data_IF_114350159825
#
_entry.id   IF_114350159825
#
_cell.length_a   1.000
_cell.length_b   1.000
_cell.length_c   1.000
_cell.angle_alpha   90.00
_cell.angle_beta   90.00
_cell.angle_gamma   90.00
#
_symmetry.space_group_name_H-M   'P 1'
#
loop_
_entity.id
_entity.type
_entity.pdbx_description
1 polymer ?
#
# COMPACT_ATOMS: atom_id res chain seq x y z
N UNK A 1 -7.37 -34.52 8.59
CA UNK A 1 -7.80 -32.83 8.32
C UNK A 1 -7.37 -31.89 7.47
N UNK A 2 -8.00 -31.27 6.59
CA UNK A 2 -7.74 -30.28 5.31
C UNK A 2 -7.32 -29.22 6.31
N UNK A 3 -6.04 -28.92 6.06
CA UNK A 3 -5.99 -27.58 6.76
C UNK A 3 -6.47 -26.37 5.89
N UNK A 4 -6.94 -25.74 6.66
CA UNK A 4 -7.84 -24.31 6.32
C UNK A 4 -6.34 -23.41 6.68
N UNK A 5 -7.37 -22.20 5.28
CA UNK A 5 -5.71 -21.11 5.22
C UNK A 5 -6.62 -20.21 4.97
N UNK A 6 -6.06 -18.44 4.68
CA UNK A 6 -6.26 -17.32 5.34
C UNK A 6 -7.26 -16.84 3.99
N UNK A 7 -7.07 -17.68 2.78
CA UNK A 7 -7.88 -16.78 1.66
C UNK A 7 -9.01 -18.28 1.41
N UNK A 8 -9.36 -19.33 1.99
CA UNK A 8 -10.72 -19.98 2.42
C UNK A 8 -11.96 -18.95 2.41
N UNK A 9 -12.90 -18.78 1.36
CA UNK A 9 -13.67 -18.04 1.33
C UNK A 9 -15.07 -19.41 1.80
N UNK A 10 -16.06 -18.73 2.89
CA UNK A 10 -17.36 -19.77 2.40
C UNK A 10 -17.99 -19.22 1.61
N UNK A 11 -18.57 -20.40 0.88
CA UNK A 11 -19.36 -20.51 -0.31
C UNK A 11 -20.78 -20.49 0.09
N UNK A 12 -21.36 -20.21 -0.87
CA UNK A 12 -23.13 -20.55 -0.87
C UNK A 12 -23.47 -20.21 -2.07
N UNK A 13 -24.68 -20.83 -2.47
CA UNK A 13 -25.78 -20.53 -3.54
C UNK A 13 -26.77 -19.98 -3.21
N UNK A 14 -27.03 -18.48 -3.88
CA UNK A 14 -28.55 -18.25 -3.76
C UNK A 14 -29.10 -17.59 -4.99
N UNK A 15 -30.27 -18.10 -5.23
CA UNK A 15 -31.01 -17.74 -6.66
C UNK A 15 -29.88 -18.32 -8.20
N UNK A 16 -29.51 -19.39 -7.60
CA UNK A 16 -28.57 -19.45 -9.21
C UNK A 16 -26.71 -18.81 -9.68
N UNK A 17 -26.93 -17.84 -8.30
CA UNK A 17 -25.39 -16.91 -8.02
C UNK A 17 -24.41 -17.95 -6.44
N UNK A 18 -23.42 -17.70 -7.52
CA UNK A 18 -22.65 -18.12 -6.41
C UNK A 18 -21.70 -16.71 -5.68
N UNK A 19 -22.11 -17.33 -4.24
CA UNK A 19 -21.75 -16.26 -2.96
C UNK A 19 -20.51 -16.91 -3.18
N UNK A 20 -19.58 -15.68 -2.32
CA UNK A 20 -18.54 -16.13 -2.09
C UNK A 20 -17.62 -14.85 -0.53
N UNK A 21 -17.83 -14.76 0.67
CA UNK A 21 -17.11 -14.32 1.80
C UNK A 21 -16.03 -14.40 2.18
N UNK A 22 -15.19 -13.62 2.09
CA UNK A 22 -13.26 -14.14 2.55
C UNK A 22 -13.66 -14.15 4.11
N UNK A 23 -12.81 -15.06 4.58
CA UNK A 23 -12.49 -15.13 6.03
C UNK A 23 -11.93 -14.05 6.74
N UNK A 24 -11.94 -13.55 7.41
CA UNK A 24 -10.97 -13.01 8.16
C UNK A 24 -9.30 -13.62 8.61
N UNK A 25 -8.64 -12.74 9.43
CA UNK A 25 -7.61 -13.46 9.54
C UNK A 25 -7.65 -14.10 10.80
N UNK A 26 -8.25 -14.84 10.75
CA UNK A 26 -8.53 -16.13 11.84
C UNK A 26 -7.36 -16.65 12.83
N UNK A 27 -7.08 -17.13 14.07
CA UNK A 27 -5.98 -17.10 15.01
C UNK A 27 -5.29 -18.93 14.29
N UNK A 28 -6.45 -19.54 13.30
CA UNK A 28 -5.55 -21.05 13.21
C UNK A 28 -5.11 -20.78 11.65
N UNK A 29 -4.64 -19.28 11.47
CA UNK A 29 -4.01 -18.89 10.65
C UNK A 29 -2.33 -18.78 11.32
N UNK A 30 -2.41 -18.73 12.14
CA UNK A 30 -1.19 -17.74 13.24
C UNK A 30 -0.48 -18.93 13.36
N UNK A 31 0.57 -18.55 14.33
CA UNK A 31 1.04 -19.53 15.43
C UNK A 31 0.36 -19.53 16.81
N UNK A 32 1.23 -20.35 17.59
CA UNK A 32 0.38 -20.21 18.88
C UNK A 32 -0.08 -18.84 19.55
N UNK A 33 1.49 -18.22 19.43
CA UNK A 33 1.42 -16.61 19.60
C UNK A 33 1.13 -15.83 18.75
N UNK A 34 0.19 -16.09 17.89
CA UNK A 34 -0.30 -14.78 16.67
C UNK A 34 1.23 -14.00 15.78
N UNK A 35 2.44 -14.26 16.85
CA UNK A 35 3.27 -13.25 16.08
C UNK A 35 3.85 -14.09 14.43
N UNK A 36 3.01 -14.87 13.72
CA UNK A 36 3.62 -15.42 12.60
C UNK A 36 2.35 -15.94 11.98
N UNK A 37 2.61 -16.65 10.52
CA UNK A 37 1.79 -17.71 10.43
C UNK A 37 2.16 -18.89 10.89
N UNK A 38 0.85 -19.66 11.09
CA UNK A 38 0.96 -21.46 11.54
C UNK A 38 2.29 -22.18 10.53
N UNK A 39 2.72 -21.87 9.87
CA UNK A 39 3.76 -22.49 8.81
C UNK A 39 5.03 -21.55 9.49
N UNK A 40 5.31 -20.39 10.39
CA UNK A 40 6.35 -19.46 10.83
C UNK A 40 6.84 -18.75 9.94
N UNK A 41 5.83 -18.37 8.39
CA UNK A 41 5.99 -17.40 7.81
C UNK A 41 5.76 -15.87 8.79
N UNK A 42 6.41 -15.17 8.79
CA UNK A 42 6.43 -13.72 8.86
C UNK A 42 5.42 -12.68 8.59
N UNK A 43 4.57 -12.59 9.21
CA UNK A 43 3.17 -11.93 8.78
C UNK A 43 4.04 -10.33 8.03
N UNK A 44 3.40 -10.02 6.66
CA UNK A 44 3.91 -8.90 6.50
C UNK A 44 3.41 -7.46 6.59
N UNK A 45 4.32 -7.03 7.04
CA UNK A 45 4.28 -5.83 7.85
C UNK A 45 3.69 -4.73 6.39
N UNK A 46 2.62 -3.94 6.56
CA UNK A 46 1.87 -2.97 6.19
C UNK A 46 1.61 -1.73 6.75
N UNK A 47 2.39 -0.51 6.19
CA UNK A 47 1.89 0.58 6.69
C UNK A 47 0.99 1.40 5.84
N UNK A 48 0.03 1.68 7.02
CA UNK A 48 -1.40 2.15 6.25
C UNK A 48 -1.38 4.16 6.77
N UNK A 49 -1.92 4.55 6.08
CA UNK A 49 -1.83 6.21 6.42
C UNK A 49 -3.70 6.55 5.93
N UNK A 50 -4.39 7.09 6.90
CA UNK A 50 -5.66 7.76 6.46
C UNK A 50 -5.28 9.19 7.10
N UNK A 51 -6.39 10.30 6.04
CA UNK A 51 -6.45 11.68 7.18
C UNK A 51 -8.15 11.57 6.73
N UNK A 52 -8.32 12.67 7.67
CA UNK A 52 -9.51 13.00 7.88
C UNK A 52 -9.23 14.20 7.26
N UNK A 53 -10.54 14.56 6.26
CA UNK A 53 -10.92 15.52 5.89
C UNK A 53 -11.54 17.20 7.04
N UNK A 54 -10.69 17.74 7.23
CA UNK A 54 -10.91 19.08 8.40
C UNK A 54 -10.26 18.59 9.60
N UNK A 55 -9.92 17.79 9.53
CA UNK A 55 -9.20 17.23 10.91
C UNK A 55 -10.29 16.72 12.35
N UNK A 56 -10.11 17.02 13.40
CA UNK A 56 -10.36 17.19 14.79
C UNK A 56 -10.34 18.18 15.66
N UNK A 57 -11.35 18.29 16.33
CA UNK A 57 -11.59 19.25 17.30
C UNK A 57 -10.67 20.02 18.45
N UNK A 58 -9.67 20.27 18.54
CA UNK A 58 -8.51 20.33 19.77
C UNK A 58 -9.71 20.10 21.17
N UNK A 59 -10.59 20.96 21.20
CA UNK A 59 -11.50 20.70 22.65
C UNK A 59 -11.89 19.18 22.80
N UNK A 60 -11.82 18.53 22.07
CA UNK A 60 -12.57 17.10 22.01
C UNK A 60 -11.28 15.88 21.67
N UNK A 61 -10.66 16.17 20.94
CA UNK A 61 -9.60 15.21 20.68
C UNK A 61 -8.32 15.27 21.34
N UNK A 62 -8.03 16.61 21.90
CA UNK A 62 -6.77 16.57 22.99
C UNK A 62 -7.46 15.65 24.21
N UNK A 63 -6.78 14.77 24.71
CA UNK A 63 -7.09 14.03 25.87
C UNK A 63 -6.63 14.23 27.59
N UNK A 64 -7.90 14.98 28.56
CA UNK A 64 -6.87 15.54 29.66
C UNK A 64 -6.06 14.58 30.33
N UNK A 65 -5.99 13.29 30.61
CA UNK A 65 -5.18 12.00 30.48
C UNK A 65 -3.96 11.50 29.83
N UNK A 66 -3.14 11.37 29.41
CA UNK A 66 -2.22 10.77 28.73
C UNK A 66 -1.70 9.54 29.14
N UNK A 67 -0.87 8.41 28.16
CA UNK A 67 -0.35 7.69 28.58
C UNK A 67 -0.68 6.37 28.50
N UNK A 68 -0.31 4.99 28.51
CA UNK A 68 -0.91 3.95 28.24
C UNK A 68 -2.89 3.59 28.69
N UNK A 69 -3.60 4.59 29.41
CA UNK A 69 -4.76 4.81 29.78
C UNK A 69 -5.12 6.40 29.51
N UNK A 70 -4.65 6.56 28.33
CA UNK A 70 -5.15 8.33 28.23
C UNK A 70 -6.84 8.14 28.12
N UNK A 71 -7.53 9.17 27.97
CA UNK A 71 -8.74 9.27 27.96
C UNK A 71 -9.35 9.26 26.84
N UNK A 72 -9.79 8.38 26.08
CA UNK A 72 -10.03 7.85 24.67
C UNK A 72 -11.15 9.19 23.91
N UNK A 73 -10.83 9.98 23.53
CA UNK A 73 -11.82 11.32 22.81
C UNK A 73 -12.97 10.27 22.31
N UNK A 74 -13.88 11.57 22.52
CA UNK A 74 -15.44 10.91 21.80
C UNK A 74 -15.06 11.23 19.92
N UNK A 75 -14.42 11.80 19.27
CA UNK A 75 -14.15 11.67 18.21
C UNK A 75 -13.67 10.75 17.49
N UNK A 76 -12.80 9.29 18.46
CA UNK A 76 -12.51 8.49 18.05
C UNK A 76 -12.84 7.03 19.23
N UNK A 77 -13.94 7.31 19.86
CA UNK A 77 -14.68 6.95 20.41
C UNK A 77 -14.91 5.18 20.04
N UNK A 78 -15.37 5.40 19.25
CA UNK A 78 -15.78 4.08 17.79
C UNK A 78 -14.27 2.80 17.96
N UNK A 79 -13.18 3.49 18.40
CA UNK A 79 -12.22 2.92 18.48
C UNK A 79 -11.44 2.30 20.03
N UNK A 80 -12.84 2.09 21.11
CA UNK A 80 -12.87 1.95 22.04
C UNK A 80 -11.97 0.52 22.11
N UNK A 81 -12.53 -0.56 21.49
CA UNK A 81 -12.29 -1.79 21.59
C UNK A 81 -10.71 -2.28 21.23
N UNK A 82 -10.33 -1.73 21.06
CA UNK A 82 -8.94 -1.66 20.58
C UNK A 82 -8.13 -0.51 20.88
N UNK A 83 -7.96 -0.11 22.01
CA UNK A 83 -7.26 1.05 22.91
C UNK A 83 -6.18 0.85 22.86
N UNK A 84 -5.72 -0.55 23.34
CA UNK A 84 -4.78 -0.95 23.90
C UNK A 84 -3.29 -1.27 22.57
N UNK A 85 -4.23 -1.18 21.65
CA UNK A 85 -3.15 -0.31 20.41
C UNK A 85 -3.22 0.44 19.95
N UNK A 86 -3.48 1.43 20.44
CA UNK A 86 -3.36 3.37 19.97
C UNK A 86 -2.30 3.40 20.64
N UNK A 87 -1.60 4.27 19.89
CA UNK A 87 -0.42 5.54 20.34
C UNK A 87 -0.97 6.93 20.34
N UNK A 88 -1.32 7.50 21.08
CA UNK A 88 -2.52 8.54 20.39
C UNK A 88 -1.28 9.92 20.68
N UNK A 89 -0.76 10.62 19.68
CA UNK A 89 0.07 11.36 19.70
C UNK A 89 -0.94 12.67 18.93
N UNK A 90 -1.23 13.77 20.14
CA UNK A 90 -2.15 14.94 20.06
C UNK A 90 -1.63 16.09 20.50
N UNK A 91 -2.06 17.32 20.11
CA UNK A 91 -2.05 18.16 20.71
C UNK A 91 -0.15 18.92 20.42
N UNK A 92 -0.20 18.68 18.91
CA UNK A 92 1.61 19.24 17.99
C UNK A 92 1.01 20.26 17.72
N UNK A 93 1.43 21.24 17.64
CA UNK A 93 1.59 22.51 16.67
C UNK A 93 2.62 22.50 15.48
N UNK A 94 1.88 22.58 14.35
CA UNK A 94 2.99 22.37 13.15
C UNK A 94 3.61 23.70 13.01
N UNK A 95 4.97 23.76 13.00
CA UNK A 95 5.55 24.90 12.70
C UNK A 95 5.70 25.31 11.22
N UNK A 96 5.52 26.61 10.29
CA UNK A 96 4.76 27.00 9.42
C UNK A 96 6.47 27.75 8.35
N UNK A 97 6.84 28.17 9.52
CA UNK A 97 8.47 29.89 9.29
C UNK A 97 7.52 30.63 8.93
N UNK A 98 7.73 31.18 7.92
CA UNK A 98 7.27 31.71 7.05
C UNK A 98 6.26 31.50 5.59
N UNK A 99 5.94 30.43 5.37
CA UNK A 99 4.68 29.71 5.14
C UNK A 99 3.64 30.04 5.63
N UNK A 100 2.39 30.50 4.60
CA UNK A 100 1.19 31.56 4.86
C UNK A 100 0.25 30.04 5.25
N UNK A 101 -0.81 30.31 6.28
CA UNK A 101 -1.53 29.28 6.27
C UNK A 101 -2.84 29.16 5.50
N UNK A 102 -2.83 27.97 4.82
CA UNK A 102 -3.15 27.87 3.81
C UNK A 102 -4.46 27.28 4.65
N UNK A 103 -6.00 27.70 4.33
CA UNK A 103 -7.14 27.18 5.11
C UNK A 103 -7.22 25.64 3.98
N UNK A 104 -7.50 24.62 4.93
CA UNK A 104 -7.51 23.22 4.77
C UNK A 104 -6.74 22.55 3.44
N UNK A 105 -4.84 23.21 3.80
CA UNK A 105 -3.87 22.70 3.19
C UNK A 105 -2.74 22.45 3.82
N UNK A 106 -2.33 23.56 4.28
CA UNK A 106 -1.06 23.49 5.07
C UNK A 106 -1.16 22.51 6.33
N UNK A 107 -1.88 22.53 6.74
CA UNK A 107 -2.13 21.27 8.19
C UNK A 107 -1.85 19.95 7.77
N UNK A 108 -2.73 19.59 6.71
CA UNK A 108 -2.51 17.61 6.14
C UNK A 108 -0.78 18.17 5.21
N UNK A 109 -0.80 19.14 4.55
CA UNK A 109 0.31 18.58 4.20
C UNK A 109 2.08 18.41 5.18
N UNK A 110 1.82 19.40 5.86
CA UNK A 110 3.07 19.30 6.96
C UNK A 110 3.38 18.14 7.42
N UNK A 111 1.76 17.64 8.08
CA UNK A 111 1.34 16.60 8.60
C UNK A 111 1.98 14.91 7.77
N UNK A 112 2.56 15.15 6.14
CA UNK A 112 2.90 14.18 5.74
C UNK A 112 3.93 14.05 5.13
N UNK A 113 4.85 15.61 4.47
CA UNK A 113 6.14 16.04 4.04
C UNK A 113 6.90 16.67 5.06
N UNK A 114 6.16 16.74 6.39
CA UNK A 114 7.53 17.39 7.38
C UNK A 114 7.40 19.02 6.75
N UNK A 115 7.05 19.60 5.85
CA UNK A 115 7.32 20.68 4.98
C UNK A 115 5.88 21.70 4.87
N UNK A 116 5.83 23.19 5.17
CA UNK A 116 5.55 23.92 4.85
C UNK A 116 5.02 24.32 3.36
N UNK A 117 3.44 24.24 3.03
CA UNK A 117 3.71 24.61 1.82
C UNK A 117 3.39 26.17 1.13
N UNK A 118 3.95 26.86 0.33
CA UNK A 118 4.46 28.11 -0.20
C UNK A 118 2.69 28.71 -1.11
N UNK A 119 2.08 27.99 -1.34
CA UNK A 119 0.86 28.17 -2.28
C UNK A 119 0.02 26.65 -1.96
N UNK A 120 -1.55 27.05 -2.52
CA UNK A 120 -2.10 25.72 -2.27
C UNK A 120 -1.77 24.51 -3.40
N UNK A 121 -0.90 24.89 -4.51
CA UNK A 121 -0.35 24.22 -5.73
C UNK A 121 0.96 23.35 -4.80
N UNK A 122 1.47 24.01 -4.24
CA UNK A 122 2.81 23.52 -3.74
C UNK A 122 2.61 22.03 -3.07
N UNK A 123 3.66 20.97 -3.44
CA UNK A 123 4.13 20.21 -3.31
C UNK A 123 5.69 20.36 -2.30
N UNK A 124 5.31 20.36 -1.23
CA UNK A 124 7.24 20.90 -1.07
C UNK A 124 8.10 19.56 -0.58
N UNK A 125 7.88 18.56 -1.06
CA UNK A 125 8.28 16.77 -0.68
C UNK A 125 7.44 15.80 -0.54
N UNK A 126 8.60 14.80 -0.46
CA UNK A 126 7.69 13.52 -0.34
C UNK A 126 6.88 13.11 0.77
N UNK A 127 6.02 12.40 0.73
CA UNK A 127 5.13 11.99 1.89
C UNK A 127 6.09 11.00 2.67
N UNK A 128 5.66 10.64 4.12
CA UNK A 128 5.70 10.14 4.69
C UNK A 128 5.69 8.68 4.60
N UNK A 129 4.36 8.35 3.45
CA UNK A 129 4.27 7.15 3.22
C UNK A 129 4.48 6.55 1.48
N UNK A 130 5.25 7.49 0.68
CA UNK A 130 6.69 6.96 0.40
C UNK A 130 8.02 6.61 0.39
N UNK A 131 8.10 7.57 2.12
CA UNK A 131 9.64 7.12 1.87
C UNK A 131 9.80 5.75 3.45
N UNK A 132 8.52 5.61 3.75
CA UNK A 132 8.24 4.11 4.43
C UNK A 132 8.14 3.02 3.12
N UNK A 133 7.46 3.42 1.99
CA UNK A 133 6.84 2.25 1.54
C UNK A 133 8.44 1.85 0.40
N UNK A 134 9.63 2.23 0.37
CA UNK A 134 10.77 2.86 -0.34
C UNK A 134 11.61 1.45 0.50
N UNK A 135 10.86 1.16 1.84
CA UNK A 135 11.80 0.92 2.78
C UNK A 135 10.94 -0.61 2.43
N UNK A 136 9.90 -1.07 2.80
CA UNK A 136 8.96 -1.84 2.82
C UNK A 136 8.59 -2.67 2.25
N UNK A 137 7.80 -1.90 1.11
CA UNK A 137 7.12 -2.40 -0.23
C UNK A 137 7.91 -2.93 -1.19
N UNK A 138 9.20 -3.22 -1.20
CA UNK A 138 9.98 -3.98 -2.65
C UNK A 138 9.50 -5.41 -1.89
N UNK A 139 8.67 -6.17 -1.08
CA UNK A 139 8.50 -7.77 -1.24
C UNK A 139 7.35 -7.82 -1.76
N UNK A 140 6.20 -6.67 -2.35
CA UNK A 140 5.05 -6.86 -3.08
C UNK A 140 5.03 -6.36 -4.21
N UNK A 141 4.01 -7.10 -5.16
CA UNK A 141 3.79 -6.83 -6.15
C UNK A 141 3.54 -4.99 -6.14
N UNK A 142 2.48 -4.27 -5.82
CA UNK A 142 2.71 -3.49 -4.97
C UNK A 142 3.56 -2.31 -3.80
N UNK A 143 4.17 -1.76 -4.47
CA UNK A 143 5.06 -0.88 -3.14
C UNK A 143 4.01 0.03 -2.11
N UNK A 144 2.94 0.88 -3.21
CA UNK A 144 1.94 1.53 -2.86
C UNK A 144 0.67 1.33 -3.38
N UNK A 145 -0.25 1.36 -2.27
CA UNK A 145 -1.73 1.13 -2.89
C UNK A 145 -2.23 3.03 -2.46
N UNK A 146 -2.82 3.52 -2.97
CA UNK A 146 -3.54 4.52 -2.91
C UNK A 146 -4.76 4.70 -3.72
N UNK A 147 -5.86 4.82 -2.89
CA UNK A 147 -7.31 5.27 -2.92
C UNK A 147 -8.23 6.76 -2.73
N UNK A 148 -9.03 7.25 -2.98
CA UNK A 148 -9.80 8.22 -2.44
C UNK A 148 -10.97 7.68 -2.50
N UNK A 149 -11.61 7.95 -1.52
CA UNK A 149 -12.93 8.19 -1.22
C UNK A 149 -13.98 9.16 -1.71
N UNK A 150 -13.52 10.80 -2.86
CA UNK A 150 -14.00 12.03 -2.94
C UNK A 150 -14.04 11.50 -4.73
N UNK A 151 -14.13 10.47 -5.56
CA UNK A 151 -14.68 10.33 -6.74
C UNK A 151 -13.91 11.30 -7.09
N UNK A 152 -12.45 11.75 -7.21
CA UNK A 152 -11.77 12.75 -7.54
C UNK A 152 -10.19 12.38 -7.59
N UNK A 153 -9.20 11.56 -8.85
CA UNK A 153 -8.17 11.44 -8.63
C UNK A 153 -6.98 12.41 -8.71
N UNK A 154 -7.91 13.53 -8.38
CA UNK A 154 -6.65 14.54 -8.24
C UNK A 154 -6.46 15.55 -6.69
N UNK A 155 -7.39 14.38 -5.87
CA UNK A 155 -7.23 14.65 -4.91
C UNK A 155 -5.91 13.59 -4.12
N UNK A 156 -4.55 13.61 -3.82
CA UNK A 156 -4.08 12.91 -3.19
C UNK A 156 -3.46 13.35 -2.05
N UNK A 157 -3.18 12.50 -1.28
CA UNK A 157 -2.06 13.29 0.46
C UNK A 157 -0.70 12.48 -0.21
N UNK A 158 -0.28 12.00 -1.26
CA UNK A 158 0.88 11.16 -1.21
C UNK A 158 2.03 11.70 -2.40
N UNK A 159 2.68 12.01 -2.40
CA UNK A 159 3.91 12.64 -3.39
C UNK A 159 5.11 11.57 -3.30
N UNK A 160 5.40 11.97 -3.97
CA UNK A 160 7.34 10.78 -4.65
C UNK A 160 7.75 12.23 -4.59
N UNK A 161 7.26 13.55 -4.86
CA UNK A 161 8.22 14.74 -4.41
C UNK A 161 7.52 15.69 -5.17
N UNK A 162 8.29 17.08 -5.35
CA UNK A 162 7.41 18.31 -5.54
C UNK A 162 6.52 18.64 -6.86
N UNK A 163 6.89 17.74 -7.88
CA UNK A 163 6.31 17.56 -9.25
C UNK A 163 5.81 16.17 -9.24
N UNK A 164 5.87 15.53 -8.64
CA UNK A 164 5.27 13.52 -8.59
C UNK A 164 3.81 13.46 -7.63
N UNK A 165 2.97 13.39 -8.29
CA UNK A 165 2.05 13.05 -6.96
C UNK A 165 1.50 11.45 -7.75
N UNK A 166 1.30 10.85 -6.30
CA UNK A 166 0.79 9.49 -6.87
C UNK A 166 -0.83 9.41 -6.81
N UNK A 167 -1.04 9.32 -7.90
CA UNK A 167 -2.95 9.23 -8.16
C UNK A 167 -3.10 8.24 -7.36
N UNK A 168 -4.41 8.16 -6.84
CA UNK A 168 -4.89 7.47 -5.76
C UNK A 168 -6.36 7.12 -6.70
N UNK A 169 -6.73 5.88 -6.74
CA UNK A 169 -7.57 4.92 -7.53
C UNK A 169 -8.98 5.50 -6.38
N UNK A 170 -9.93 5.88 -7.46
CA UNK A 170 -11.22 6.48 -6.80
C UNK A 170 -12.48 5.46 -7.15
N UNK A 171 -11.85 4.29 -8.20
CA UNK A 171 -12.95 3.71 -8.17
C UNK A 171 -13.11 2.08 -7.44
N UNK A 172 -13.57 1.63 -6.76
CA UNK A 172 -13.96 0.43 -6.05
C UNK A 172 -13.56 -0.83 -6.64
N UNK A 173 -14.36 -0.59 -8.01
CA UNK A 173 -14.35 -1.96 -9.06
C UNK A 173 -12.76 -1.86 -9.83
N UNK A 174 -12.10 -0.72 -10.52
CA UNK A 174 -10.96 -0.77 -10.68
C UNK A 174 -9.94 -0.84 -9.74
N UNK A 175 -9.61 -0.57 -8.81
CA UNK A 175 -8.79 -0.84 -7.52
C UNK A 175 -8.51 -2.33 -7.39
N UNK A 176 -9.86 -2.88 -7.47
CA UNK A 176 -10.47 -4.36 -7.16
C UNK A 176 -9.81 -5.18 -8.56
N UNK A 177 -10.29 -4.52 -9.62
CA UNK A 177 -8.93 -5.36 -10.69
C UNK A 177 -7.58 -5.15 -10.95
N UNK A 178 -6.94 -4.13 -10.42
CA UNK A 178 -5.79 -4.18 -10.10
C UNK A 178 -5.02 -4.98 -9.67
N UNK A 179 -5.83 -5.04 -8.14
CA UNK A 179 -5.20 -6.10 -7.47
C UNK A 179 -5.38 -7.48 -7.68
N UNK A 180 -6.48 -8.08 -8.24
CA UNK A 180 -7.31 -9.38 -8.56
C UNK A 180 -7.84 -9.77 -10.06
N UNK A 181 -7.30 -8.37 -10.83
CA UNK A 181 -7.65 -8.84 -12.11
C UNK A 181 -6.91 -9.75 -13.17
N UNK A 182 -6.66 -9.76 -14.08
CA UNK A 182 -6.14 -10.94 -14.95
C UNK A 182 -4.67 -10.67 -15.22
N UNK A 183 -3.84 -9.74 -14.39
CA UNK A 183 -2.20 -9.67 -14.53
C UNK A 183 -2.15 -10.43 -13.03
N UNK A 184 -3.15 -10.76 -12.34
CA UNK A 184 -3.08 -11.25 -10.65
C UNK A 184 -2.45 -12.81 -11.06
N UNK A 185 -1.44 -13.36 -10.73
CA UNK A 185 -0.65 -14.32 -10.94
C UNK A 185 -1.08 -15.23 -9.48
N UNK A 186 -1.65 -16.74 -9.39
CA UNK A 186 -2.25 -16.90 -8.74
C UNK A 186 -0.69 -17.64 -8.22
N UNK A 187 0.29 -17.46 -6.72
CA UNK A 187 1.53 -17.90 -6.27
C UNK A 187 0.86 -19.41 -6.08
N UNK A 188 -0.28 -20.11 -6.61
CA UNK A 188 -0.64 -21.61 -5.82
C UNK A 188 -0.46 -21.98 -7.10
N UNK A 189 -1.05 -21.34 -8.04
CA UNK A 189 -1.39 -22.15 -9.51
C UNK A 189 -0.13 -23.05 -10.16
N UNK A 190 0.39 -24.40 -10.36
CA UNK A 190 0.98 -25.58 -10.62
C UNK A 190 1.84 -24.92 -11.75
N UNK A 191 1.16 -24.24 -12.53
CA UNK A 191 2.13 -23.29 -13.98
C UNK A 191 2.27 -21.60 -13.29
N UNK A 192 3.62 -21.32 -13.74
CA UNK A 192 3.42 -20.05 -13.52
C UNK A 192 4.08 -19.69 -14.76
N UNK A 193 3.44 -18.59 -15.72
CA UNK A 193 3.55 -18.23 -17.06
C UNK A 193 3.62 -16.57 -16.92
N UNK A 194 5.03 -16.04 -16.98
CA UNK A 194 5.94 -14.69 -17.07
C UNK A 194 4.93 -14.30 -17.90
N UNK A 195 4.21 -12.96 -18.12
CA UNK A 195 3.61 -11.75 -18.87
C UNK A 195 4.62 -11.63 -19.65
N UNK A 196 4.68 -11.86 -21.36
CA UNK A 196 5.28 -11.81 -22.09
C UNK A 196 5.79 -9.85 -22.30
N UNK A 197 4.48 -8.93 -22.06
CA UNK A 197 4.78 -7.90 -22.04
C UNK A 197 5.64 -6.97 -20.74
N UNK A 198 5.72 -7.70 -19.44
CA UNK A 198 6.66 -7.63 -18.60
C UNK A 198 7.87 -7.85 -18.98
N UNK A 199 8.25 -8.83 -19.62
CA UNK A 199 9.69 -8.98 -20.63
C UNK A 199 10.16 -8.33 -21.06
N UNK A 200 9.06 -7.80 -22.44
CA UNK A 200 9.86 -6.83 -22.92
C UNK A 200 10.12 -5.54 -22.25
N UNK A 201 9.16 -5.19 -21.56
CA UNK A 201 9.41 -3.69 -20.44
C UNK A 201 10.83 -3.93 -19.97
N UNK A 202 11.03 -5.01 -19.10
CA UNK A 202 12.02 -5.21 -18.46
C UNK A 202 13.12 -4.91 -19.20
N UNK A 203 12.97 -6.02 -20.56
CA UNK A 203 14.54 -5.71 -21.56
C UNK A 203 15.20 -4.29 -22.25
N UNK A 204 13.53 -3.69 -21.97
CA UNK A 204 13.71 -2.22 -22.76
C UNK A 204 14.05 -1.33 -20.94
N UNK A 205 13.87 -1.38 -20.28
CA UNK A 205 14.23 -0.90 -18.92
C UNK A 205 16.07 -0.90 -19.14
N UNK A 206 16.33 -2.33 -19.19
CA UNK A 206 17.64 -2.68 -19.31
C UNK A 206 18.60 -2.24 -20.26
N UNK A 207 18.11 -1.84 -21.02
CA UNK A 207 18.88 -1.67 -22.43
C UNK A 207 19.18 0.46 -22.13
N UNK A 208 17.97 0.85 -21.67
CA UNK A 208 18.49 2.50 -21.61
C UNK A 208 19.13 2.37 -20.15
N UNK A 209 19.52 1.27 -19.10
CA UNK A 209 20.06 1.93 -18.12
C UNK A 209 21.91 1.99 -18.44
N UNK A 210 21.92 0.84 -19.27
CA UNK A 210 23.09 0.76 -19.79
C UNK A 210 24.02 1.63 -20.67
N UNK A 211 22.94 3.01 -21.36
CA UNK A 211 23.40 4.00 -22.07
C UNK A 211 23.33 5.02 -20.72
N UNK A 212 22.02 4.84 -20.32
CA UNK A 212 22.24 5.44 -18.93
C UNK A 212 23.42 6.00 -18.18
N UNK A 213 24.11 4.95 -17.89
CA UNK A 213 25.50 4.57 -16.86
C UNK A 213 26.61 5.73 -17.76
N UNK A 214 26.71 5.23 -18.90
CA UNK A 214 27.60 5.76 -19.89
C UNK A 214 27.43 7.19 -20.00
N UNK A 215 26.20 7.87 -19.82
CA UNK A 215 25.71 9.47 -19.65
C UNK A 215 26.07 9.92 -18.61
N UNK A 216 26.17 9.48 -17.48
CA UNK A 216 26.50 9.65 -16.08
C UNK A 216 27.93 9.60 -15.98
N UNK A 217 28.71 9.07 -16.89
CA UNK A 217 29.96 9.41 -16.63
C UNK A 217 30.49 11.06 -17.24
N UNK A 218 29.83 11.31 -18.33
CA UNK A 218 30.10 12.46 -18.98
C UNK A 218 29.40 13.66 -18.61
N UNK A 219 28.35 13.83 -17.65
CA UNK A 219 27.57 14.72 -16.45
C UNK A 219 28.93 15.73 -15.44
N UNK A 220 28.05 16.94 -15.25
CA UNK A 220 28.72 17.11 -14.30
C UNK A 220 27.72 16.94 -12.59
N UNK A 221 28.38 17.35 -11.88
CA UNK A 221 27.88 17.39 -10.17
C UNK A 221 25.95 17.63 -10.29
N UNK A 222 25.86 18.47 -10.43
CA UNK A 222 24.52 19.14 -10.48
C UNK A 222 23.64 18.18 -11.66
N UNK A 223 23.80 17.99 -12.66
CA UNK A 223 23.24 17.06 -13.30
C UNK A 223 22.69 15.97 -13.54
N UNK A 224 24.49 15.00 -12.94
CA UNK A 224 24.00 13.81 -11.96
C UNK A 224 23.11 13.65 -10.75
N UNK A 225 23.05 14.54 -10.23
CA UNK A 225 22.08 14.85 -8.82
C UNK A 225 20.27 14.86 -9.28
N UNK A 226 20.40 15.42 -10.74
CA UNK A 226 18.87 15.47 -10.89
C UNK A 226 18.68 14.41 -11.72
N UNK A 227 19.51 13.65 -12.49
CA UNK A 227 18.99 12.34 -13.10
C UNK A 227 19.16 11.25 -12.14
N UNK A 228 19.83 11.31 -10.82
CA UNK A 228 19.82 10.30 -9.99
C UNK A 228 18.03 10.03 -9.55
N UNK A 229 17.61 11.01 -9.22
CA UNK A 229 15.97 10.69 -8.53
C UNK A 229 15.17 10.04 -10.07
N UNK A 230 15.56 10.17 -11.39
CA UNK A 230 14.74 9.92 -12.51
C UNK A 230 15.09 7.94 -12.38
N UNK A 231 16.95 7.93 -12.10
CA UNK A 231 17.40 6.25 -12.14
C UNK A 231 16.23 5.44 -11.11
N UNK A 232 16.57 6.51 -9.68
CA UNK A 232 16.28 5.80 -8.53
C UNK A 232 14.56 4.90 -8.88
N UNK A 233 13.52 5.96 -9.98
CA UNK A 233 12.38 5.63 -10.05
C UNK A 233 12.40 4.62 -11.21
N UNK A 234 13.80 4.25 -12.16
CA UNK A 234 13.95 3.42 -13.18
C UNK A 234 14.25 1.94 -12.58
N UNK A 235 15.06 1.96 -11.50
CA UNK A 235 15.61 0.82 -10.95
C UNK A 235 13.83 0.36 -10.30
N UNK A 236 13.26 1.40 -9.25
CA UNK A 236 12.04 0.65 -8.78
C UNK A 236 11.25 0.27 -9.74
N UNK A 237 11.40 0.47 -10.84
CA UNK A 237 10.25 -0.20 -11.95
C UNK A 237 10.70 -1.43 -12.50
N UNK A 238 12.35 -1.57 -12.18
CA UNK A 238 12.77 -3.33 -12.87
C UNK A 238 12.74 -4.02 -11.91
N UNK A 239 12.89 -3.70 -10.16
CA UNK A 239 12.60 -4.87 -9.39
C UNK A 239 10.97 -4.92 -8.96
N UNK A 240 10.13 -4.50 -9.84
CA UNK A 240 8.40 -4.66 -9.75
C UNK A 240 8.11 -5.72 -10.85
N UNK A 241 9.48 -5.59 -12.05
CA UNK A 241 9.17 -6.47 -13.08
C UNK A 241 9.36 -8.11 -12.79
N UNK A 242 10.65 -7.77 -11.93
CA UNK A 242 11.38 -8.89 -11.39
C UNK A 242 10.54 -9.79 -10.44
N UNK A 243 9.83 -9.48 -9.35
CA UNK A 243 8.66 -9.71 -8.61
C UNK A 243 7.37 -10.10 -9.64
N UNK A 244 7.01 -9.46 -10.81
CA UNK A 244 6.03 -10.17 -11.98
C UNK A 244 6.68 -11.29 -12.73
N UNK A 245 7.99 -11.34 -13.03
CA UNK A 245 8.77 -12.02 -13.95
C UNK A 245 8.96 -13.43 -12.82
N UNK A 246 9.20 -13.31 -11.33
CA UNK A 246 9.40 -14.25 -10.35
C UNK A 246 8.15 -15.19 -10.12
N UNK A 247 8.03 -16.52 -10.47
CA UNK A 247 6.91 -17.38 -9.20
C UNK A 247 7.16 -17.04 -8.18
N UNK A 248 5.92 -16.32 -7.29
CA UNK A 248 5.98 -16.02 -5.91
C UNK A 248 5.47 -16.84 -5.04
N UNK A 249 6.18 -16.74 -3.81
CA UNK A 249 6.82 -17.98 -3.00
C UNK A 249 5.26 -19.02 -3.31
N UNK A 250 4.94 -19.86 -2.51
CA UNK A 250 3.84 -20.92 -2.24
C UNK A 250 3.01 -20.30 -1.47
N UNK A 251 1.77 -19.56 -1.53
CA UNK A 251 1.04 -19.03 -0.30
C UNK A 251 0.46 -20.45 0.18
N UNK A 252 0.50 -20.64 1.39
CA UNK A 252 -0.31 -21.87 1.29
C UNK A 252 -1.84 -21.40 1.73
N UNK A 253 -1.80 -20.42 1.84
CA UNK A 253 -3.24 -19.48 1.84
C UNK A 253 -3.87 -19.69 0.47
N UNK A 254 -3.11 -20.13 -1.00
CA UNK A 254 -4.11 -19.88 -2.31
C UNK A 254 -4.36 -21.24 -2.55
N UNK A 255 -3.90 -22.23 -2.25
CA UNK A 255 -4.59 -23.67 -2.31
C UNK A 255 -6.20 -23.86 -3.12
N UNK A 256 -7.13 -23.07 -2.54
CA UNK A 256 -8.64 -23.74 -2.85
C UNK A 256 -9.10 -23.07 -4.34
N UNK A 257 -8.19 -22.70 -5.16
CA UNK A 257 -8.47 -21.84 -6.78
C UNK A 257 -8.12 -23.40 -8.00
N UNK A 258 -7.49 -24.42 -7.66
CA UNK A 258 -7.05 -25.15 -8.21
C UNK A 258 -8.09 -26.81 -8.69
N UNK A 259 -8.41 -26.49 -7.88
CA UNK A 259 -9.49 -28.38 -7.67
C UNK A 259 -10.90 -27.83 -8.68
N UNK A 260 -10.74 -27.91 -9.89
CA UNK A 260 -12.07 -28.27 -10.51
C UNK A 260 -11.99 -29.93 -10.63
N UNK A 261 -12.81 -30.56 -9.49
CA UNK A 261 -12.94 -32.23 -9.91
C UNK A 261 -13.71 -32.29 -10.28
N UNK A 262 -13.42 -32.94 -11.49
CA UNK A 262 -14.14 -33.88 -12.54
C UNK A 262 -14.78 -35.02 -11.64
N UNK A 263 -15.97 -34.91 -11.62
CA UNK A 263 -16.61 -36.03 -11.26
C UNK A 263 -17.63 -36.48 -11.94
N UNK A 264 -17.24 -37.14 -12.89
CA UNK A 264 -18.56 -38.07 -13.49
C UNK A 264 -19.15 -38.33 -12.84
N UNK A 265 -20.53 -38.26 -12.52
CA UNK A 265 -21.83 -38.73 -11.90
C UNK A 265 -22.03 -40.16 -12.99
N UNK A 266 -22.17 -41.09 -12.86
CA UNK A 266 -22.44 -42.22 -12.98
C UNK A 266 -23.62 -42.67 -12.02
N UNK A 267 -25.18 -42.69 -12.46
CA UNK A 267 -26.53 -43.35 -11.67
C UNK A 267 -26.47 -43.08 -10.12
#
# INVERSE_FOLDING_TARGET
MKKLNRRKFLKGALNGGVITVGLPLLDIFLNDNGTAYADGTPIPMRFGTWSWGLGMSESIFVPKKTGANFDLPDEIAALAPVQEHINLYTNFHVFKDDAPNLCHHSGWVVLRSGIAPMTSQNKPGETIDVAVSRQIGNATRFRSLSATATGDNRNSFSYEGGNSVNVPEWSPLRFYQRLFGEEFQNPNAETFTPDPKVMVRKSALSAVQEDTKKLEQTLGANDRARLDQYFTGLRDLERRFDLQLTKPDPSRSLYCFGRTRNTSYRA
#
